data_IF_707935212118
#
_entry.id   IF_707935212118
#
_cell.length_a   1.000
_cell.length_b   1.000
_cell.length_c   1.000
_cell.angle_alpha   90.00
_cell.angle_beta   90.00
_cell.angle_gamma   90.00
#
_symmetry.space_group_name_H-M   'P 1'
#
loop_
_entity.id
_entity.type
_entity.pdbx_description
1 polymer ?
#
# COMPACT_ATOMS: atom_id res chain seq x y z
N UNK A 1 17.93 9.96 -5.06
CA UNK A 1 19.46 10.60 -4.70
C UNK A 1 19.41 10.67 -6.03
N UNK A 2 20.88 11.20 -5.91
CA UNK A 2 21.65 11.73 -7.02
C UNK A 2 22.44 10.05 -7.90
N UNK A 3 23.29 9.99 -8.47
CA UNK A 3 23.99 9.15 -8.90
C UNK A 3 25.50 9.09 -7.62
N UNK A 4 25.43 9.95 -6.87
CA UNK A 4 26.44 9.99 -5.95
C UNK A 4 25.68 9.39 -4.16
N UNK A 5 24.71 9.05 -4.29
CA UNK A 5 23.63 9.17 -2.97
C UNK A 5 23.08 9.65 -2.34
N UNK A 6 23.30 11.04 -2.72
CA UNK A 6 22.92 12.09 -1.66
C UNK A 6 21.67 12.71 -1.87
N UNK A 7 20.70 12.66 -0.75
CA UNK A 7 19.14 13.12 -0.77
C UNK A 7 19.01 14.28 -0.79
N UNK A 8 18.17 15.06 -1.18
CA UNK A 8 17.16 15.99 -1.73
C UNK A 8 15.69 15.83 -1.48
N UNK A 9 15.60 17.04 -0.64
CA UNK A 9 14.02 16.59 -0.55
C UNK A 9 12.79 17.17 -1.79
N UNK A 10 12.06 16.73 -1.97
CA UNK A 10 11.23 17.50 -3.31
C UNK A 10 9.69 17.63 -2.79
N UNK A 11 9.08 16.91 -2.21
CA UNK A 11 7.81 16.85 -1.97
C UNK A 11 7.51 16.63 -0.39
N UNK A 12 6.00 16.67 0.14
CA UNK A 12 5.59 16.11 0.79
C UNK A 12 4.57 15.50 0.63
N UNK A 13 3.94 14.69 0.69
CA UNK A 13 2.32 13.89 0.85
C UNK A 13 1.62 14.08 1.74
N UNK A 14 0.74 15.12 2.52
CA UNK A 14 0.19 15.36 3.63
C UNK A 14 -0.92 14.05 3.68
N UNK A 15 -1.24 13.00 3.30
CA UNK A 15 -1.96 11.98 3.00
C UNK A 15 -1.36 10.55 3.42
N UNK A 16 -2.07 9.98 3.54
CA UNK A 16 -1.94 8.26 3.48
C UNK A 16 -1.35 8.24 1.69
N UNK A 17 -0.05 7.23 1.43
CA UNK A 17 0.03 6.87 0.35
C UNK A 17 -0.54 5.56 -0.16
N UNK A 18 -0.53 4.68 -1.30
CA UNK A 18 -0.45 3.54 -1.58
C UNK A 18 -0.15 2.65 -1.17
N UNK A 19 1.34 3.01 -1.22
CA UNK A 19 2.42 1.95 -0.64
C UNK A 19 2.76 2.06 1.17
N UNK A 20 1.74 2.80 1.63
CA UNK A 20 1.81 2.21 3.12
C UNK A 20 2.07 0.82 3.55
N UNK A 21 1.40 -0.16 2.77
CA UNK A 21 0.80 -1.22 2.97
C UNK A 21 2.35 -1.87 3.22
N UNK A 22 3.50 -2.04 2.34
CA UNK A 22 4.66 -2.13 2.52
C UNK A 22 5.52 -2.05 4.27
N UNK A 23 5.36 -1.06 4.17
CA UNK A 23 5.74 -0.25 5.95
C UNK A 23 4.99 -0.86 6.86
N UNK A 24 3.92 -1.24 6.72
CA UNK A 24 2.97 -2.09 8.08
C UNK A 24 3.38 -3.50 7.84
N UNK A 25 4.19 -4.44 6.55
CA UNK A 25 3.88 -5.83 6.91
C UNK A 25 5.58 -5.82 7.82
N UNK A 26 6.21 -4.59 7.60
CA UNK A 26 7.96 -4.50 7.99
C UNK A 26 7.80 -3.94 9.47
N UNK A 27 6.89 -3.65 9.99
CA UNK A 27 6.69 -2.61 11.30
C UNK A 27 5.83 -3.00 12.08
N UNK A 28 4.55 -3.95 11.55
CA UNK A 28 3.40 -4.86 12.26
C UNK A 28 2.94 -3.46 12.97
N UNK A 29 2.62 -1.80 11.87
CA UNK A 29 2.50 -0.96 12.59
C UNK A 29 1.26 -0.58 11.61
N UNK A 30 -0.16 -0.98 11.64
CA UNK A 30 -1.59 -0.09 11.80
C UNK A 30 -1.64 1.10 11.12
N UNK A 31 -1.10 2.00 9.94
CA UNK A 31 -1.13 3.07 9.78
C UNK A 31 -2.10 3.88 9.85
N UNK A 32 -2.87 2.93 8.95
CA UNK A 32 -4.82 3.69 8.56
C UNK A 32 -5.34 4.07 10.20
N UNK A 33 -5.45 2.97 11.08
CA UNK A 33 -5.68 2.52 12.45
C UNK A 33 -4.89 3.81 13.36
N UNK A 34 -3.53 4.17 13.04
CA UNK A 34 -2.95 5.10 13.76
C UNK A 34 -3.64 6.42 13.62
N UNK A 35 -3.77 6.76 12.56
CA UNK A 35 -4.36 8.05 11.74
C UNK A 35 -5.45 8.15 12.40
N UNK A 36 -6.85 7.34 12.50
CA UNK A 36 -8.12 7.64 13.45
C UNK A 36 -8.02 7.96 14.35
N UNK A 37 -6.82 6.98 14.91
CA UNK A 37 -6.68 7.01 16.67
C UNK A 37 -6.86 8.49 16.88
N UNK A 38 -5.31 8.86 16.17
CA UNK A 38 -4.82 10.84 15.89
C UNK A 38 -5.94 11.44 16.19
N UNK A 39 -6.65 11.28 15.00
CA UNK A 39 -7.48 11.97 14.89
C UNK A 39 -8.93 12.31 15.78
N UNK A 40 -8.82 11.59 16.33
CA UNK A 40 -9.73 11.17 17.83
C UNK A 40 -8.98 11.72 18.78
N UNK A 41 -7.85 12.36 19.20
CA UNK A 41 -6.89 12.90 20.01
C UNK A 41 -6.18 11.95 20.62
N UNK A 42 -5.58 11.08 19.84
CA UNK A 42 -4.87 9.72 20.73
C UNK A 42 -3.14 10.87 20.05
N UNK A 43 -2.28 10.65 21.43
CA UNK A 43 -1.24 10.92 21.25
C UNK A 43 -0.02 9.70 20.59
N UNK A 44 0.81 10.09 20.32
CA UNK A 44 1.73 9.11 19.31
C UNK A 44 1.93 7.72 20.67
N UNK A 45 2.25 8.69 21.82
CA UNK A 45 2.71 7.34 22.55
C UNK A 45 1.31 6.42 23.04
N UNK A 46 0.11 6.91 22.91
CA UNK A 46 -1.34 5.92 23.16
C UNK A 46 -1.66 5.36 21.42
N UNK A 47 -1.30 5.51 21.22
CA UNK A 47 -1.14 4.45 19.80
C UNK A 47 0.30 3.06 19.52
N UNK A 48 1.47 3.57 20.22
CA UNK A 48 2.47 2.86 20.37
C UNK A 48 3.24 3.28 19.49
N UNK A 49 3.19 4.45 19.06
CA UNK A 49 4.84 5.24 18.17
C UNK A 49 5.51 5.77 19.04
N UNK A 50 6.31 5.02 19.48
CA UNK A 50 7.84 5.58 20.30
C UNK A 50 8.99 4.91 19.29
N UNK A 51 9.51 6.31 18.97
CA UNK A 51 10.34 5.61 17.98
C UNK A 51 11.82 4.73 18.75
N UNK A 52 11.73 4.49 19.45
CA UNK A 52 12.64 3.44 20.01
C UNK A 52 12.34 1.95 20.16
N UNK A 53 11.30 1.76 19.52
CA UNK A 53 10.23 0.57 19.70
C UNK A 53 10.01 0.14 18.38
N UNK A 54 9.96 0.95 17.61
CA UNK A 54 9.75 0.56 15.80
C UNK A 54 11.10 0.28 15.30
N UNK A 55 10.99 -1.22 15.03
CA UNK A 55 11.78 -2.34 14.53
C UNK A 55 10.97 -2.54 13.41
N UNK A 56 11.78 -2.64 11.90
CA UNK A 56 11.85 -2.93 10.68
C UNK A 56 12.46 -4.60 10.99
N UNK A 57 11.21 -5.56 10.47
CA UNK A 57 11.56 -6.89 10.30
C UNK A 57 11.22 -7.76 9.08
N UNK A 58 12.37 -7.83 8.44
CA UNK A 58 12.23 -8.08 7.06
C UNK A 58 12.21 -7.63 5.64
N UNK A 59 11.96 -7.84 4.71
CA UNK A 59 11.43 -6.97 3.84
C UNK A 59 10.06 -7.20 2.72
N UNK A 60 9.40 -6.23 2.57
CA UNK A 60 7.87 -6.45 1.84
C UNK A 60 8.13 -5.46 0.62
N UNK A 61 7.37 -6.56 -0.38
CA UNK A 61 7.45 -5.67 -1.77
C UNK A 61 5.88 -5.53 -2.13
N UNK A 62 5.47 -4.26 -2.54
CA UNK A 62 3.71 -4.39 -3.31
C UNK A 62 4.17 -4.08 -4.62
N UNK A 63 3.22 -5.38 -5.82
CA UNK A 63 3.00 -4.99 -6.84
C UNK A 63 1.58 -4.50 -6.57
N UNK A 64 1.26 -3.68 -7.86
CA UNK A 64 -0.33 -3.66 -8.13
C UNK A 64 -0.38 -3.80 -9.48
N UNK A 65 -1.56 -4.73 -9.86
CA UNK A 65 -2.13 -5.91 -10.89
C UNK A 65 -3.32 -4.22 -11.07
N UNK A 66 -3.33 -4.04 -11.98
CA UNK A 66 -4.12 -3.21 -13.08
C UNK A 66 -4.90 -3.84 -14.57
N UNK A 67 -5.38 -3.21 -15.30
CA UNK A 67 -6.21 -3.71 -16.25
C UNK A 67 -5.31 -3.24 -17.21
N UNK A 68 -4.04 -2.22 -17.20
CA UNK A 68 -3.60 -1.86 -18.26
C UNK A 68 -3.10 -2.91 -19.32
N UNK A 69 -3.04 -2.98 -20.21
CA UNK A 69 -2.90 -3.90 -21.16
C UNK A 69 -1.56 -3.67 -22.09
N UNK A 70 0.18 -4.58 -21.46
CA UNK A 70 1.10 -4.18 -22.78
C UNK A 70 1.45 -4.21 -23.48
N UNK A 71 0.83 -5.27 -24.39
CA UNK A 71 -0.04 -4.79 -26.00
C UNK A 71 -0.31 -4.09 -26.58
N UNK A 72 -1.21 -3.26 -26.15
CA UNK A 72 -1.99 -1.76 -26.12
C UNK A 72 -1.27 -0.93 -25.57
N UNK A 73 -0.07 -0.75 -25.37
CA UNK A 73 0.61 0.75 -24.92
C UNK A 73 -0.07 1.24 -23.63
N UNK A 74 -0.31 -0.12 -22.80
CA UNK A 74 -0.39 0.20 -21.40
C UNK A 74 -2.22 0.93 -21.41
N UNK A 75 -2.81 0.77 -22.21
CA UNK A 75 -4.51 1.03 -22.29
C UNK A 75 -5.32 0.38 -21.66
N UNK A 76 -6.03 0.90 -20.44
CA UNK A 76 -6.65 0.55 -19.61
C UNK A 76 -7.70 -0.10 -19.97
N UNK A 77 -8.19 -1.37 -20.04
CA UNK A 77 -9.11 -2.26 -20.57
C UNK A 77 -10.36 -2.46 -19.62
N UNK A 78 -11.29 -2.56 -20.23
CA UNK A 78 -12.92 -2.57 -19.59
C UNK A 78 -13.16 -3.80 -19.57
N UNK A 79 -14.75 -3.89 -19.24
CA UNK A 79 -15.28 -5.04 -19.18
C UNK A 79 -15.40 -5.86 -18.16
N UNK A 80 -16.29 -7.07 -18.14
CA UNK A 80 -16.50 -7.95 -16.51
C UNK A 80 -15.85 -8.76 -16.62
N UNK A 81 -14.79 -9.00 -15.26
CA UNK A 81 -14.15 -10.18 -14.87
C UNK A 81 -14.97 -11.43 -14.71
N UNK A 82 -14.71 -12.04 -15.58
CA UNK A 82 -15.58 -13.46 -15.16
C UNK A 82 -14.89 -14.27 -14.33
N UNK A 83 -13.79 -14.43 -13.91
CA UNK A 83 -13.08 -15.37 -13.30
C UNK A 83 -12.26 -14.69 -12.14
N UNK A 84 -12.11 -14.07 -11.45
CA UNK A 84 -11.43 -14.00 -10.15
C UNK A 84 -10.62 -14.64 -9.05
N UNK A 85 -9.65 -15.20 -8.82
CA UNK A 85 -8.95 -15.83 -7.93
C UNK A 85 -7.86 -15.21 -7.31
N UNK A 86 -7.76 -14.73 -5.91
CA UNK A 86 -6.93 -14.17 -4.91
C UNK A 86 -5.84 -15.16 -4.60
N UNK A 87 -4.28 -14.72 -4.66
CA UNK A 87 -3.73 -15.57 -3.85
C UNK A 87 -3.64 -15.66 -2.34
N UNK A 88 -3.46 -16.71 -1.54
CA UNK A 88 -3.68 -16.27 -0.13
C UNK A 88 -2.58 -17.22 0.53
N UNK A 89 -1.69 -16.77 1.64
CA UNK A 89 -0.80 -17.57 2.10
C UNK A 89 0.00 -16.69 3.32
N UNK A 90 0.92 -17.38 3.97
CA UNK A 90 1.99 -16.71 4.73
C UNK A 90 2.49 -15.50 3.91
N UNK A 91 2.50 -14.50 4.72
CA UNK A 91 3.60 -13.58 3.70
C UNK A 91 2.93 -12.77 2.17
N UNK A 92 1.61 -13.33 2.42
CA UNK A 92 1.11 -12.52 1.22
C UNK A 92 -0.29 -11.80 1.73
N UNK A 93 -0.12 -10.68 1.40
CA UNK A 93 -1.41 -9.65 1.59
C UNK A 93 -2.04 -9.43 0.49
N UNK A 94 -3.53 -8.81 0.23
CA UNK A 94 -3.70 -8.75 -0.40
C UNK A 94 -4.85 -7.44 -0.57
N UNK A 95 -4.21 -6.32 -1.33
CA UNK A 95 -5.43 -4.91 -0.90
C UNK A 95 -6.20 -4.92 -2.44
N UNK A 96 -7.48 -4.93 -2.34
CA UNK A 96 -7.47 -5.23 -3.64
C UNK A 96 -9.46 -5.37 -3.64
N UNK A 97 -10.45 -4.74 -4.64
CA UNK A 97 -11.76 -4.46 -4.86
C UNK A 97 -12.60 -5.32 -6.20
N UNK A 98 -11.30 -6.20 -6.71
CA UNK A 98 -12.02 -6.97 -7.57
C UNK A 98 -12.39 -8.20 -6.91
N UNK A 99 -13.63 -8.71 -7.99
CA UNK A 99 -14.38 -10.09 -7.84
C UNK A 99 -14.81 -10.40 -9.17
N UNK A 100 -15.25 -12.09 -9.45
CA UNK A 100 -15.55 -12.29 -10.30
C UNK A 100 -17.43 -12.19 -10.61
N UNK A 101 -17.44 -11.61 -11.97
CA UNK A 101 -18.65 -10.56 -12.14
C UNK A 101 -18.13 -8.86 -11.76
N UNK A 102 -17.55 -8.33 -11.35
CA UNK A 102 -16.91 -7.19 -11.24
C UNK A 102 -17.00 -6.22 -12.76
N UNK A 103 -17.43 -5.21 -13.20
CA UNK A 103 -17.42 -4.50 -14.27
C UNK A 103 -16.43 -3.35 -13.68
N UNK A 104 -15.42 -3.19 -14.63
CA UNK A 104 -14.62 -2.26 -14.75
C UNK A 104 -15.20 -1.24 -15.98
N UNK A 105 -15.29 0.05 -15.34
CA UNK A 105 -15.50 0.99 -16.03
C UNK A 105 -14.35 1.51 -16.36
N UNK A 106 -14.31 2.37 -17.55
CA UNK A 106 -13.54 3.21 -17.90
C UNK A 106 -12.98 4.41 -17.10
#
# INVERSE_FOLDING_TARGET
VDEQLRPYFIEVNPRIQVEHTVTEEVTGVDLVKAQLRIASGATLEDVGLVQDDIVARGVAIQCRVTTENPERDFAPDTGTINVYRTSAGAGIRMDGVGYSGYTVTP
#
